data_IF_051414625002
#
_entry.id   IF_051414625002
#
_cell.length_a   1.000
_cell.length_b   1.000
_cell.length_c   1.000
_cell.angle_alpha   90.00
_cell.angle_beta   90.00
_cell.angle_gamma   90.00
#
_symmetry.space_group_name_H-M   'P 1'
#
loop_
_entity.id
_entity.type
_entity.pdbx_description
1 polymer ?
#
# COMPACT_ATOMS: atom_id res chain seq x y z
N UNK A 1 -0.04 22.69 7.93
CA UNK A 1 -0.73 21.63 7.84
C UNK A 1 0.33 20.20 8.83
N UNK A 2 0.47 19.78 9.81
CA UNK A 2 1.44 18.97 9.76
C UNK A 2 0.86 17.56 9.40
N UNK A 3 1.77 17.37 9.07
CA UNK A 3 0.95 15.53 7.78
C UNK A 3 0.70 14.87 9.11
N UNK A 4 -0.31 14.29 9.54
CA UNK A 4 -0.95 13.68 11.00
C UNK A 4 -0.66 11.66 9.99
N UNK A 5 1.14 11.66 10.41
CA UNK A 5 1.76 10.35 10.10
C UNK A 5 1.23 9.25 11.29
N UNK A 6 -0.27 9.01 10.67
CA UNK A 6 -0.57 8.25 11.85
C UNK A 6 -0.01 6.97 11.86
N UNK A 7 0.56 6.02 12.33
CA UNK A 7 1.15 5.11 12.12
C UNK A 7 0.35 3.60 12.42
N UNK A 8 0.12 3.21 11.36
CA UNK A 8 -0.88 1.75 10.57
C UNK A 8 -0.13 0.40 10.98
N UNK A 9 -0.46 -0.35 11.16
CA UNK A 9 0.38 -1.58 11.74
C UNK A 9 -0.65 -2.54 11.15
N UNK A 10 -0.04 -3.17 10.45
CA UNK A 10 -0.59 -4.40 9.06
C UNK A 10 -0.37 -5.49 8.79
N UNK A 11 -1.49 -6.76 9.08
CA UNK A 11 -1.23 -8.23 9.14
C UNK A 11 -1.48 -8.55 7.50
N UNK A 12 -0.53 -9.21 7.01
CA UNK A 12 -0.54 -9.74 5.98
C UNK A 12 0.00 -11.30 6.21
N UNK A 13 -0.81 -11.68 5.10
CA UNK A 13 0.17 -13.45 4.89
C UNK A 13 2.09 -12.99 4.58
N UNK A 14 2.65 -14.47 5.25
CA UNK A 14 3.71 -14.63 4.50
C UNK A 14 4.09 -14.39 3.14
N UNK A 15 3.53 -14.93 2.22
CA UNK A 15 3.36 -14.80 0.88
C UNK A 15 3.69 -13.93 0.23
N UNK A 16 2.63 -13.07 0.92
CA UNK A 16 2.57 -11.33 0.55
C UNK A 16 2.86 -10.79 1.12
N UNK A 17 4.05 -10.84 2.30
CA UNK A 17 4.93 -10.24 2.80
C UNK A 17 6.55 -10.23 2.11
N UNK A 18 6.26 -11.44 1.41
CA UNK A 18 7.89 -11.85 0.42
C UNK A 18 8.03 -11.37 -0.61
N UNK A 19 6.44 -11.43 -1.04
CA UNK A 19 6.17 -10.32 -2.62
C UNK A 19 6.06 -9.19 -2.21
N UNK A 20 6.03 -8.67 -1.38
CA UNK A 20 6.32 -7.01 -1.21
C UNK A 20 7.89 -6.81 -1.10
N UNK A 21 8.33 -7.47 -0.25
CA UNK A 21 9.52 -7.21 -0.33
C UNK A 21 10.55 -7.97 -1.58
N UNK A 22 10.46 -8.33 -2.66
CA UNK A 22 11.04 -8.59 -3.62
C UNK A 22 10.57 -7.47 -5.02
N UNK A 23 9.50 -6.85 -4.35
CA UNK A 23 8.65 -5.73 -5.67
C UNK A 23 9.81 -4.77 -4.89
N UNK A 24 9.69 -4.57 -3.56
CA UNK A 24 10.75 -3.39 -2.95
C UNK A 24 12.20 -3.37 -3.04
N UNK A 25 12.89 -4.07 -3.27
CA UNK A 25 14.27 -4.45 -3.81
C UNK A 25 14.15 -4.16 -5.21
N UNK A 26 13.11 -4.80 -5.73
CA UNK A 26 13.47 -4.53 -7.27
C UNK A 26 13.25 -3.44 -7.88
N UNK A 27 12.55 -2.37 -6.87
CA UNK A 27 12.22 -0.57 -7.16
C UNK A 27 13.27 0.39 -6.46
N UNK A 28 13.99 -0.29 -5.68
CA UNK A 28 14.57 0.37 -4.67
C UNK A 28 13.82 1.36 -3.95
N UNK A 29 12.12 0.71 -3.67
CA UNK A 29 11.48 1.82 -2.66
C UNK A 29 11.32 1.04 -1.14
N UNK A 30 10.46 1.30 -0.52
CA UNK A 30 10.14 1.27 0.89
C UNK A 30 8.71 0.40 0.69
N UNK A 31 8.65 -0.81 1.08
CA UNK A 31 7.19 -1.37 1.73
C UNK A 31 6.20 -0.70 1.80
N UNK A 32 6.70 0.62 2.41
CA UNK A 32 5.59 1.39 3.21
C UNK A 32 5.04 2.03 1.99
N UNK A 33 6.32 2.41 1.23
CA UNK A 33 5.51 3.19 0.17
C UNK A 33 4.65 2.63 -0.67
N UNK A 34 4.56 1.26 -1.47
CA UNK A 34 4.63 0.54 -1.87
C UNK A 34 2.33 0.00 -1.65
N UNK A 35 2.98 -0.05 -0.12
CA UNK A 35 1.45 -0.27 0.41
C UNK A 35 0.37 0.89 -0.02
N UNK A 36 1.06 1.96 1.25
CA UNK A 36 0.01 3.18 0.28
C UNK A 36 -0.38 3.30 -0.85
N UNK A 37 0.56 3.67 -1.88
CA UNK A 37 -0.21 3.78 -3.05
C UNK A 37 -0.94 2.73 -3.70
N UNK A 38 -0.75 1.24 -2.92
CA UNK A 38 -1.76 0.28 -3.73
C UNK A 38 -2.95 0.66 -2.78
N UNK A 39 -3.04 0.99 -1.40
CA UNK A 39 -4.07 1.49 -1.10
C UNK A 39 -4.91 2.34 -1.82
N UNK A 40 -3.86 3.41 -1.91
CA UNK A 40 -4.58 4.71 -2.84
C UNK A 40 -5.53 4.00 -3.71
N UNK A 41 -4.84 3.26 -4.42
CA UNK A 41 -5.36 2.35 -6.10
C UNK A 41 -6.46 1.97 -5.74
N UNK A 42 -6.51 1.48 -5.18
CA UNK A 42 -7.53 0.50 -4.60
C UNK A 42 -8.78 1.06 -4.22
N UNK A 43 -8.59 2.42 -2.94
CA UNK A 43 -10.02 3.17 -3.08
C UNK A 43 -10.13 3.97 -3.94
N UNK A 44 -9.45 4.22 -5.02
CA UNK A 44 -10.17 5.11 -6.00
C UNK A 44 -10.29 4.48 -6.91
N UNK A 45 -10.33 3.05 -7.35
CA UNK A 45 -10.95 2.30 -8.25
C UNK A 45 -12.01 1.98 -7.69
N UNK A 46 -12.44 1.42 -6.44
CA UNK A 46 -13.64 0.87 -5.14
C UNK A 46 -14.84 2.18 -5.43
N UNK A 47 -14.07 3.59 -5.24
CA UNK A 47 -14.59 4.89 -5.63
C UNK A 47 -15.51 5.23 -6.45
N UNK A 48 -14.60 5.04 -7.96
CA UNK A 48 -15.41 4.51 -8.99
C UNK A 48 -16.81 3.98 -9.18
N UNK A 49 -15.95 2.43 -8.60
CA UNK A 49 -17.43 1.08 -9.03
C UNK A 49 -18.58 1.51 -8.86
N UNK A 50 -18.27 2.18 -7.32
CA UNK A 50 -19.45 2.79 -6.67
C UNK A 50 -20.59 4.31 -7.65
N UNK A 51 -19.50 4.57 -8.47
CA UNK A 51 -20.51 5.68 -8.89
C UNK A 51 -21.32 5.43 -10.57
N UNK A 52 -20.61 4.36 -11.02
CA UNK A 52 -21.76 3.78 -11.62
C UNK A 52 -22.48 2.81 -11.26
#
# INVERSE_FOLDING_TARGET
MPGNDAMLRVRVSKAVDEELDKIAEATHRKKSELIREAVIAFIGAYRNARKT
#
